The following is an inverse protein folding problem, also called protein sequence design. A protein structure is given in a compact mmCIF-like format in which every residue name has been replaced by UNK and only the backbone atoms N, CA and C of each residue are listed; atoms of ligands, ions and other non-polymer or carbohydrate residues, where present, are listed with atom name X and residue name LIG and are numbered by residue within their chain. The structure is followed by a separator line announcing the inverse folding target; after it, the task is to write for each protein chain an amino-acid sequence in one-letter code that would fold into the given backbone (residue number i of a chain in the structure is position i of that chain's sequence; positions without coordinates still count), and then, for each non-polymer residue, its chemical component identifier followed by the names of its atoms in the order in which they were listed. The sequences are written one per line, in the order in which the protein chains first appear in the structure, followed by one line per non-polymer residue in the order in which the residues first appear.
data_IF_337564998294
#
_entry.id   IF_337564998294
#
_cell.length_a   1.000
_cell.length_b   1.000
_cell.length_c   1.000
_cell.angle_alpha   90.00
_cell.angle_beta   90.00
_cell.angle_gamma   90.00
#
_symmetry.space_group_name_H-M   'P 1'
#
loop_
_entity.id
_entity.type
_entity.pdbx_description
1 polymer ?
#
# COMPACT_ATOMS: atom_id res chain seq x y z
N UNK A 1 -23.11 30.92 19.70
CA UNK A 1 -24.00 29.83 19.39
C UNK A 1 -23.32 28.72 18.90
N UNK A 2 -23.63 27.88 19.57
CA UNK A 2 -22.54 26.19 18.89
C UNK A 2 -23.42 25.78 17.74
N UNK A 3 -22.81 25.75 16.37
CA UNK A 3 -23.22 25.93 15.13
C UNK A 3 -23.51 23.97 14.93
N UNK A 4 -24.74 23.39 15.32
CA UNK A 4 -25.19 22.40 15.17
C UNK A 4 -25.15 21.69 13.52
N UNK A 5 -24.64 22.75 12.73
CA UNK A 5 -24.47 22.51 11.09
C UNK A 5 -23.42 21.81 10.94
N UNK A 6 -22.06 21.66 11.71
CA UNK A 6 -21.42 20.87 11.63
C UNK A 6 -20.67 20.08 12.13
N UNK A 7 -21.96 18.98 12.60
CA UNK A 7 -21.24 17.49 13.11
C UNK A 7 -21.09 16.68 12.21
N UNK A 8 -21.23 16.93 11.00
CA UNK A 8 -21.02 16.02 9.70
C UNK A 8 -19.70 16.59 8.98
N UNK A 9 -19.48 15.22 7.57
CA UNK A 9 -18.74 15.64 7.11
C UNK A 9 -19.75 16.33 5.83
N UNK A 10 -20.54 15.84 5.70
CA UNK A 10 -21.36 17.04 4.75
C UNK A 10 -22.01 18.04 4.91
N UNK A 11 -21.41 18.39 6.23
CA UNK A 11 -22.07 20.10 7.09
C UNK A 11 -20.93 20.49 7.47
N UNK A 12 -19.67 19.98 7.19
CA UNK A 12 -18.37 20.62 7.61
C UNK A 12 -18.30 21.99 7.55
N UNK A 13 -17.49 22.73 8.69
CA UNK A 13 -17.32 24.19 8.38
C UNK A 13 -15.97 24.27 7.10
N UNK A 14 -16.67 24.62 5.86
CA UNK A 14 -15.80 25.20 4.59
C UNK A 14 -15.11 26.38 5.02
N UNK A 15 -13.65 26.02 5.39
CA UNK A 15 -12.17 27.25 5.79
C UNK A 15 -11.94 27.59 4.16
N UNK A 16 -12.43 26.60 3.15
CA UNK A 16 -11.90 27.14 1.77
C UNK A 16 -10.42 26.70 1.55
N UNK A 17 -10.24 27.51 0.55
CA UNK A 17 -8.48 27.27 0.53
C UNK A 17 -7.62 27.87 1.55
N UNK A 18 -6.81 26.51 2.27
CA UNK A 18 -5.69 26.94 3.51
C UNK A 18 -4.53 27.88 2.50
N UNK A 19 -3.88 28.94 3.45
CA UNK A 19 -2.86 29.72 3.11
C UNK A 19 -2.11 30.12 4.08
N UNK A 20 -0.76 30.32 4.37
CA UNK A 20 -0.26 30.22 5.36
C UNK A 20 -0.94 29.82 6.89
N UNK A 21 -1.28 30.80 7.99
CA UNK A 21 -1.52 30.54 9.20
C UNK A 21 -3.01 31.11 9.38
N UNK A 22 -3.79 29.80 10.17
CA UNK A 22 -5.41 30.64 10.10
C UNK A 22 -5.74 30.03 11.42
N UNK A 23 -6.26 31.01 12.40
CA UNK A 23 -7.21 30.28 13.75
C UNK A 23 -8.31 30.02 13.88
N UNK A 24 -8.80 28.86 14.18
CA UNK A 24 -10.47 28.95 14.40
C UNK A 24 -11.10 29.28 15.92
N UNK A 25 -11.95 29.77 16.67
CA UNK A 25 -12.06 29.99 17.77
C UNK A 25 -13.33 28.88 17.91
N UNK A 26 -13.67 27.99 18.29
CA UNK A 26 -14.95 27.58 19.17
C UNK A 26 -15.59 27.45 20.27
N UNK A 27 -16.10 26.38 20.38
CA UNK A 27 -16.75 25.95 21.52
C UNK A 27 -17.54 24.74 21.78
N UNK A 28 -17.50 23.54 22.58
CA UNK A 28 -18.05 22.85 22.69
C UNK A 28 -18.75 22.68 24.01
N UNK A 29 -20.15 22.39 23.71
CA UNK A 29 -21.51 21.83 24.49
C UNK A 29 -21.62 20.59 25.21
N UNK A 30 -22.62 20.42 26.14
CA UNK A 30 -22.96 19.01 26.46
C UNK A 30 -23.89 18.54 25.38
N UNK A 31 -24.47 19.27 24.38
CA UNK A 31 -24.99 18.61 23.24
C UNK A 31 -23.96 18.45 21.53
N UNK A 32 -23.16 19.46 21.94
CA UNK A 32 -22.44 19.48 20.59
C UNK A 32 -20.81 19.39 21.14
N UNK A 33 -19.96 17.75 20.61
CA UNK A 33 -19.18 17.85 21.08
C UNK A 33 -18.07 17.18 19.99
N UNK A 34 -18.51 17.54 19.05
CA UNK A 34 -18.15 17.29 17.59
C UNK A 34 -17.91 17.91 16.14
N UNK A 35 -17.17 18.45 15.51
CA UNK A 35 -16.98 19.26 14.96
C UNK A 35 -16.27 18.99 13.58
N UNK A 36 -16.48 19.03 12.37
CA UNK A 36 -15.85 18.95 11.26
C UNK A 36 -15.77 20.30 10.34
N UNK A 37 -14.53 20.11 10.25
CA UNK A 37 -14.23 21.17 9.01
C UNK A 37 -13.08 21.18 7.96
N UNK A 38 -14.04 21.82 6.73
CA UNK A 38 -13.84 21.34 5.41
C UNK A 38 -12.55 22.16 5.25
N UNK A 39 -11.21 22.06 4.32
CA UNK A 39 -10.32 22.60 3.83
C UNK A 39 -9.80 22.54 2.43
N UNK A 40 -8.80 23.18 1.69
CA UNK A 40 -8.25 22.60 0.50
C UNK A 40 -7.06 22.96 0.57
N UNK A 41 -5.78 22.19 -0.10
CA UNK A 41 -4.39 22.28 -0.37
C UNK A 41 -4.47 22.27 -1.75
N UNK A 42 -4.07 23.61 -2.38
CA UNK A 42 -3.69 23.78 -3.56
C UNK A 42 -2.55 23.45 -4.36
N UNK A 43 -1.71 22.69 -3.79
CA UNK A 43 0.05 22.61 -3.36
C UNK A 43 0.44 21.25 -2.67
N UNK A 44 1.21 20.51 -2.79
CA UNK A 44 2.01 19.89 -1.55
C UNK A 44 2.57 20.88 -0.42
N UNK A 45 2.03 20.73 0.68
CA UNK A 45 2.14 21.66 1.71
C UNK A 45 2.88 20.36 3.24
N UNK A 46 3.33 21.47 3.81
CA UNK A 46 3.36 21.29 5.29
C UNK A 46 2.54 21.61 6.03
N UNK A 47 1.75 20.80 6.64
CA UNK A 47 0.30 21.50 7.54
C UNK A 47 1.25 21.11 9.13
N UNK A 48 0.92 22.34 9.89
CA UNK A 48 0.78 21.88 11.20
C UNK A 48 -0.45 22.56 11.73
N UNK A 49 -0.91 21.65 12.65
CA UNK A 49 -2.05 21.82 13.47
C UNK A 49 -1.89 21.97 15.15
N UNK A 50 -1.95 23.09 15.85
CA UNK A 50 -2.02 23.04 17.00
C UNK A 50 -3.61 23.36 17.52
N UNK A 51 -3.82 22.99 18.68
CA UNK A 51 -5.20 22.83 19.29
C UNK A 51 -4.90 23.54 20.87
N UNK A 52 -5.94 24.65 21.10
CA UNK A 52 -5.57 24.88 22.89
C UNK A 52 -6.54 24.52 23.29
N UNK A 53 -6.85 23.78 24.15
CA UNK A 53 -8.58 23.23 25.02
C UNK A 53 -8.43 22.57 25.83
N UNK A 54 -9.39 21.87 25.87
CA UNK A 54 -9.61 20.86 27.26
C UNK A 54 -9.74 19.46 26.86
N UNK A 55 -8.87 18.16 26.70
CA UNK A 55 -9.40 17.08 26.20
C UNK A 55 -10.16 16.94 24.67
N UNK A 56 -9.43 17.64 23.61
CA UNK A 56 -9.65 17.84 22.65
C UNK A 56 -8.82 16.27 21.56
N UNK A 57 -9.43 16.04 21.03
CA UNK A 57 -8.90 14.77 19.83
C UNK A 57 -9.28 15.16 18.71
N UNK A 58 -8.10 15.49 17.95
CA UNK A 58 -8.18 15.70 16.40
C UNK A 58 -8.01 14.60 15.81
N UNK A 59 -8.78 14.08 14.24
CA UNK A 59 -8.65 13.41 13.77
C UNK A 59 -8.48 14.24 11.73
N UNK A 60 -7.52 13.26 11.07
CA UNK A 60 -7.22 14.55 9.58
C UNK A 60 -7.71 13.67 8.86
N UNK A 61 -8.57 13.91 7.97
CA UNK A 61 -9.32 13.20 6.61
C UNK A 61 -9.25 13.95 5.49
N UNK A 62 -9.08 12.82 4.76
CA UNK A 62 -8.56 12.98 3.48
C UNK A 62 -9.60 12.81 2.11
N UNK A 63 -9.61 13.65 1.04
CA UNK A 63 -10.53 13.23 -0.01
C UNK A 63 -10.08 14.07 -1.21
N UNK A 64 -8.72 13.49 -1.37
CA UNK A 64 -7.47 13.83 -2.01
C UNK A 64 -8.42 13.98 -4.00
N UNK A 65 -9.13 12.97 -4.32
CA UNK A 65 -9.96 12.78 -5.70
C UNK A 65 -11.01 12.91 -6.09
N UNK A 66 -11.95 12.67 -4.91
CA UNK A 66 -13.37 12.72 -4.95
C UNK A 66 -14.25 11.25 -5.55
N UNK A 67 -13.34 10.17 -5.22
CA UNK A 67 -13.61 8.77 -4.82
C UNK A 67 -13.68 8.41 -3.63
N UNK A 68 -13.64 9.20 -2.63
CA UNK A 68 -13.70 8.39 -1.31
C UNK A 68 -13.64 9.32 -0.41
N UNK A 69 -13.55 9.17 1.21
CA UNK A 69 -13.23 9.51 2.31
C UNK A 69 -12.17 8.58 3.25
N UNK A 70 -10.63 9.15 3.37
CA UNK A 70 -9.63 8.54 3.70
C UNK A 70 -9.55 8.96 4.74
N UNK A 71 -9.22 8.17 6.10
CA UNK A 71 -9.32 8.46 7.10
C UNK A 71 -7.46 8.24 7.31
N UNK A 72 -6.81 9.59 7.66
CA UNK A 72 -5.22 9.72 7.62
C UNK A 72 -5.12 8.97 8.48
N UNK A 73 -5.69 8.59 9.92
CA UNK A 73 -4.99 7.64 10.51
C UNK A 73 -4.24 8.49 11.80
N UNK A 74 -3.84 9.70 11.55
CA UNK A 74 -3.26 10.79 12.89
C UNK A 74 -4.50 11.36 13.63
N UNK A 75 -4.28 10.86 14.73
CA UNK A 75 -5.22 11.48 15.97
C UNK A 75 -4.13 11.96 16.92
N UNK A 76 -4.59 13.34 17.27
CA UNK A 76 -3.85 14.30 18.11
C UNK A 76 -4.45 14.78 19.22
N UNK A 77 -4.46 14.38 20.35
CA UNK A 77 -5.23 14.96 21.93
C UNK A 77 -4.00 16.13 22.41
N UNK A 78 -5.04 17.24 23.00
CA UNK A 78 -4.17 18.53 23.34
C UNK A 78 -4.06 18.47 24.59
N UNK A 79 -4.12 17.35 25.11
CA UNK A 79 -3.81 17.36 26.61
C UNK A 79 -2.45 16.74 26.72
N UNK A 80 -1.92 16.27 25.54
CA UNK A 80 -0.15 15.63 25.76
C UNK A 80 0.51 16.51 25.18
N UNK A 81 0.01 17.66 24.49
CA UNK A 81 1.29 19.18 23.98
C UNK A 81 1.66 19.14 23.15
N UNK A 82 1.27 17.86 22.32
CA UNK A 82 1.91 17.28 20.98
C UNK A 82 1.11 17.98 19.73
N UNK A 83 2.19 18.24 18.44
CA UNK A 83 1.44 18.58 17.37
C UNK A 83 1.29 18.09 16.68
N UNK A 84 0.05 18.51 15.19
CA UNK A 84 0.05 17.81 14.48
C UNK A 84 0.76 18.12 13.17
N UNK A 85 2.08 17.60 12.65
CA UNK A 85 2.68 18.06 11.82
C UNK A 85 2.89 16.98 10.20
N UNK A 86 2.22 16.98 9.47
CA UNK A 86 2.01 16.22 8.16
C UNK A 86 2.35 16.87 7.13
N UNK A 87 3.52 16.75 6.35
CA UNK A 87 3.32 17.08 4.96
C UNK A 87 2.21 16.17 3.86
N UNK A 88 0.88 17.00 3.28
CA UNK A 88 0.35 16.83 2.46
C UNK A 88 0.14 16.97 1.15
N UNK A 89 0.06 16.48 0.29
CA UNK A 89 -0.34 16.65 -1.32
C UNK A 89 -1.83 17.73 -1.46
N UNK A 90 -1.70 18.15 -2.77
CA UNK A 90 -2.92 19.14 -3.01
C UNK A 90 -4.15 18.28 -2.49
N UNK A 91 -4.85 18.86 -2.22
CA UNK A 91 -6.51 18.04 -2.39
C UNK A 91 -7.86 18.59 -1.29
N UNK A 92 -8.45 17.90 -1.16
CA UNK A 92 -9.44 18.57 -0.17
C UNK A 92 -9.15 17.18 0.86
N UNK A 93 -9.36 18.17 2.40
CA UNK A 93 -9.53 17.56 3.46
C UNK A 93 -10.12 17.83 4.38
N UNK A 94 -10.53 17.00 5.67
CA UNK A 94 -11.40 17.52 6.48
C UNK A 94 -10.71 17.08 7.95
N UNK A 95 -11.26 18.28 8.93
CA UNK A 95 -10.46 17.73 10.44
C UNK A 95 -12.33 17.41 10.67
N UNK A 96 -12.09 16.04 12.15
CA UNK A 96 -12.70 15.96 13.14
C UNK A 96 -12.88 16.51 14.00
N UNK A 97 -12.85 17.06 14.69
CA UNK A 97 -12.75 17.59 15.95
C UNK A 97 -13.38 17.13 16.88
N UNK A 98 -13.13 16.20 18.01
CA UNK A 98 -14.11 15.48 19.00
C UNK A 98 -13.43 16.79 20.65
N UNK A 99 -14.25 16.96 21.39
CA UNK A 99 -13.91 17.25 22.56
C UNK A 99 -14.70 17.32 23.73
N UNK A 100 -14.43 17.88 25.04
CA UNK A 100 -15.28 18.05 25.65
C UNK A 100 -15.48 19.66 26.19
N UNK A 101 -16.62 19.66 26.77
CA UNK A 101 -17.51 21.36 27.37
C UNK A 101 -16.31 22.13 27.44
N UNK A 102 -16.39 23.27 26.65
CA UNK A 102 -15.39 24.37 26.78
C UNK A 102 -15.02 25.18 25.49
N UNK A 103 -14.50 26.10 25.55
CA UNK A 103 -13.59 26.55 24.19
C UNK A 103 -12.86 25.79 23.79
N UNK A 104 -12.53 26.20 22.55
CA UNK A 104 -11.14 25.81 21.84
C UNK A 104 -11.09 26.65 20.96
N UNK A 105 -9.11 26.71 21.30
CA UNK A 105 -8.80 27.03 19.79
C UNK A 105 -7.57 26.08 19.18
N UNK A 106 -8.27 26.27 17.53
CA UNK A 106 -7.30 25.60 16.67
C UNK A 106 -6.43 26.25 15.42
N UNK A 107 -5.22 26.33 15.82
CA UNK A 107 -4.02 26.82 15.06
C UNK A 107 -3.38 26.25 13.92
N UNK A 108 -4.16 26.47 12.49
CA UNK A 108 -3.93 25.27 11.26
C UNK A 108 -2.64 26.26 10.61
N UNK A 109 -1.73 25.88 10.41
CA UNK A 109 -0.49 26.39 9.37
C UNK A 109 -0.08 25.82 8.23
N UNK A 110 -0.30 26.19 7.32
CA UNK A 110 -0.03 25.68 6.04
C UNK A 110 1.43 26.40 4.93
N UNK A 111 2.46 25.65 5.34
CA UNK A 111 3.99 26.00 4.97
C UNK A 111 3.85 25.29 3.62
N UNK A 112 3.60 26.50 1.87
CA UNK A 112 3.60 25.57 1.11
C UNK A 112 4.65 25.19 1.12
N UNK A 113 4.85 24.14 0.47
CA UNK A 113 6.03 23.30 -0.36
C UNK A 113 6.14 23.41 -1.89
N UNK A 114 7.02 24.72 -2.11
CA UNK A 114 7.35 24.66 -3.91
C UNK A 114 7.87 23.92 -4.31
N UNK A 115 7.75 22.23 -4.63
CA UNK A 115 8.59 21.95 -5.43
C UNK A 115 7.53 22.17 -6.53
N UNK A 116 8.26 21.89 -7.66
CA UNK A 116 7.49 22.32 -9.51
C UNK A 116 6.04 21.19 -9.39
N UNK A 117 5.02 21.87 -10.09
CA UNK A 117 3.55 21.38 -9.62
C UNK A 117 3.79 19.67 -10.12
N UNK A 118 3.74 18.71 -9.74
CA UNK A 118 3.95 17.77 -10.75
C UNK A 118 2.65 17.26 -9.96
N UNK A 119 1.22 16.79 -10.90
CA UNK A 119 0.52 16.46 -10.11
C UNK A 119 0.34 14.90 -10.04
N UNK A 120 -0.19 14.68 -8.38
CA UNK A 120 -0.70 13.74 -7.76
C UNK A 120 -0.46 12.12 -8.87
N UNK A 121 0.39 11.33 -8.63
CA UNK A 121 0.74 9.90 -9.43
C UNK A 121 -0.88 9.81 -9.34
N UNK A 122 -1.18 9.38 -7.99
CA UNK A 122 -2.40 8.90 -7.82
C UNK A 122 -2.13 7.06 -7.02
N UNK A 123 -2.98 6.89 -6.44
CA UNK A 123 -3.01 5.73 -5.83
C UNK A 123 -3.30 4.24 -6.35
N UNK A 124 -3.66 4.32 -7.54
CA UNK A 124 -4.08 3.43 -8.71
C UNK A 124 -3.25 3.35 -9.89
N UNK A 125 -3.60 2.55 -10.76
CA UNK A 125 -2.79 2.34 -12.15
C UNK A 125 -4.25 3.07 -12.78
N UNK A 126 -5.07 3.10 -12.57
CA UNK A 126 -6.47 3.91 -12.47
C UNK A 126 -6.17 5.62 -13.02
N UNK A 127 -5.81 5.83 -11.91
CA UNK A 127 -4.79 7.27 -11.69
C UNK A 127 -3.82 7.59 -12.17
N UNK A 128 -2.87 7.19 -12.37
CA UNK A 128 -1.30 7.06 -12.76
C UNK A 128 -1.57 8.34 -13.60
N UNK A 129 -0.36 8.94 -13.03
CA UNK A 129 -0.03 10.39 -13.77
C UNK A 129 0.66 9.87 -15.36
N UNK A 130 0.16 10.15 -16.33
CA UNK A 130 0.83 9.87 -17.44
C UNK A 130 1.96 10.92 -17.80
N UNK A 131 3.05 10.55 -17.83
CA UNK A 131 4.42 11.39 -17.93
C UNK A 131 4.59 11.31 -19.48
N UNK A 132 3.93 10.77 -20.26
CA UNK A 132 4.12 10.70 -21.56
C UNK A 132 5.55 9.18 -22.13
N UNK A 133 5.74 10.19 -23.51
CA UNK A 133 6.52 9.38 -24.55
C UNK A 133 8.27 9.35 -23.56
N UNK A 134 9.00 8.58 -22.99
CA UNK A 134 10.40 8.66 -22.78
C UNK A 134 11.47 9.37 -23.56
N UNK A 135 12.06 10.21 -23.52
CA UNK A 135 13.08 10.97 -24.01
C UNK A 135 13.97 11.05 -23.14
N UNK A 136 15.59 10.56 -23.26
CA UNK A 136 16.41 11.01 -22.50
C UNK A 136 16.10 10.66 -21.05
N UNK A 137 16.72 11.55 -20.11
CA UNK A 137 16.58 11.80 -18.48
C UNK A 137 15.40 12.33 -18.06
N UNK A 138 13.97 11.71 -17.50
CA UNK A 138 13.22 12.43 -16.21
C UNK A 138 13.30 12.48 -15.29
N UNK A 139 12.99 13.26 -14.66
CA UNK A 139 13.09 13.45 -13.29
C UNK A 139 11.75 13.96 -12.51
N UNK A 140 11.19 13.22 -11.97
CA UNK A 140 10.12 13.73 -11.09
C UNK A 140 10.29 13.49 -9.56
N UNK A 141 8.85 14.05 -8.60
CA UNK A 141 9.68 14.51 -7.12
C UNK A 141 7.73 14.33 -6.68
N UNK A 142 7.81 13.30 -5.59
CA UNK A 142 6.51 12.86 -5.15
C UNK A 142 6.76 12.70 -3.74
N UNK A 143 5.69 12.23 -3.06
CA UNK A 143 5.51 11.69 -1.42
C UNK A 143 4.89 10.21 -1.40
N UNK A 144 5.18 9.59 -0.78
CA UNK A 144 4.33 8.37 -0.32
C UNK A 144 4.62 8.04 0.72
N UNK A 145 3.61 7.67 1.50
CA UNK A 145 2.92 7.19 2.87
C UNK A 145 1.39 7.44 2.89
N UNK A 146 1.22 6.96 4.49
CA UNK A 146 -0.09 7.09 5.32
C UNK A 146 -1.51 7.55 4.35
N UNK A 147 -1.27 8.78 3.89
CA UNK A 147 -2.31 9.14 3.09
C UNK A 147 -2.10 9.19 1.31
N UNK A 148 -0.79 8.92 1.04
CA UNK A 148 -0.56 8.80 -0.44
C UNK A 148 0.19 6.93 -0.37
N UNK A 149 -0.63 5.82 -0.29
CA UNK A 149 0.05 4.53 -0.04
C UNK A 149 0.59 4.27 -1.01
N UNK A 150 0.53 4.63 -2.44
CA UNK A 150 1.69 4.53 -3.83
C UNK A 150 1.38 5.22 -4.98
N UNK A 151 2.35 5.59 -5.73
CA UNK A 151 2.87 6.62 -6.59
C UNK A 151 2.63 5.56 -7.97
N UNK A 152 2.09 6.20 -8.67
CA UNK A 152 1.50 5.09 -10.31
C UNK A 152 1.55 6.30 -11.06
N UNK A 153 2.78 5.93 -11.90
CA UNK A 153 3.01 6.59 -13.30
C UNK A 153 3.09 6.08 -14.21
N UNK A 154 2.33 6.75 -15.65
CA UNK A 154 2.07 5.53 -16.91
C UNK A 154 3.20 6.72 -17.95
N UNK A 155 4.09 5.50 -19.13
CA UNK A 155 5.00 6.17 -19.92
C UNK A 155 4.84 5.10 -21.06
N UNK A 156 5.34 6.26 -22.02
CA UNK A 156 5.71 5.40 -23.29
C UNK A 156 6.90 4.98 -23.40
N UNK A 157 7.29 4.09 -24.51
CA UNK A 157 8.90 3.98 -24.61
C UNK A 157 8.46 3.50 -26.35
N UNK A 158 8.82 4.02 -27.76
CA UNK A 158 8.85 3.98 -28.27
C UNK A 158 10.15 2.97 -29.34
N UNK A 159 11.27 2.82 -29.05
CA UNK A 159 11.90 1.98 -29.43
C UNK A 159 12.46 1.40 -28.58
N UNK A 160 13.07 -0.21 -28.36
CA UNK A 160 14.10 -0.96 -27.38
C UNK A 160 14.87 -0.35 -26.80
N UNK A 161 15.06 -0.41 -25.68
CA UNK A 161 15.44 0.55 -24.54
C UNK A 161 15.80 -0.40 -23.36
N UNK A 162 17.45 0.14 -23.09
CA UNK A 162 17.73 -0.02 -21.64
C UNK A 162 16.81 1.27 -20.68
N UNK A 163 16.47 1.17 -19.41
CA UNK A 163 15.76 1.95 -18.99
C UNK A 163 16.80 2.12 -17.37
N UNK A 164 17.27 3.33 -16.74
CA UNK A 164 17.86 3.04 -15.74
C UNK A 164 16.72 3.63 -14.52
N UNK A 165 16.30 3.52 -13.56
CA UNK A 165 15.62 3.97 -12.32
C UNK A 165 16.74 4.28 -11.50
N UNK A 166 16.04 5.76 -10.39
CA UNK A 166 16.77 5.94 -9.39
C UNK A 166 15.50 6.64 -8.63
N UNK A 167 15.14 5.99 -7.25
CA UNK A 167 15.05 6.53 -6.61
C UNK A 167 15.90 7.40 -5.38
N UNK A 168 15.48 8.71 -5.17
CA UNK A 168 16.29 8.96 -4.34
C UNK A 168 15.66 10.36 -3.17
N UNK A 169 16.26 10.65 -2.45
CA UNK A 169 15.47 11.88 -1.25
C UNK A 169 14.76 11.44 0.34
N UNK A 170 14.83 12.28 0.71
CA UNK A 170 13.88 11.78 2.17
C UNK A 170 15.39 11.20 3.10
N UNK A 171 14.69 11.03 4.64
CA UNK A 171 15.59 10.43 5.75
C UNK A 171 15.50 8.86 5.68
N UNK A 172 14.40 8.29 4.63
CA UNK A 172 14.19 6.77 4.53
C UNK A 172 13.67 6.36 2.90
N UNK A 173 14.45 5.16 2.91
CA UNK A 173 14.22 5.23 1.23
C UNK A 173 13.12 4.10 0.91
N UNK A 174 12.41 5.06 -0.17
CA UNK A 174 11.00 4.08 -0.42
C UNK A 174 11.41 3.02 -1.55
N UNK A 175 10.31 1.90 -1.20
CA UNK A 175 10.62 0.75 -2.86
C UNK A 175 10.23 1.32 -4.04
N UNK A 176 10.32 0.91 -4.90
CA UNK A 176 9.98 1.18 -6.59
C UNK A 176 10.16 -0.12 -7.49
N UNK A 177 9.17 -0.24 -7.63
CA UNK A 177 8.74 -1.38 -8.70
C UNK A 177 8.21 -1.04 -10.57
N UNK A 178 8.80 -1.70 -11.35
CA UNK A 178 8.11 -1.27 -12.83
C UNK A 178 6.89 -2.44 -12.88
N UNK A 179 5.78 -1.65 -13.85
CA UNK A 179 4.58 -3.13 -13.93
C UNK A 179 4.21 -1.95 -15.08
N UNK A 180 4.44 -3.30 -16.00
CA UNK A 180 4.40 -3.61 -17.80
C UNK A 180 2.65 -3.33 -18.30
N UNK A 181 2.33 -2.51 -18.92
CA UNK A 181 1.31 -2.82 -19.61
C UNK A 181 1.14 -3.22 -20.97
N UNK A 182 1.21 -4.39 -21.38
CA UNK A 182 1.10 -4.86 -22.69
C UNK A 182 -0.15 -5.10 -23.36
N UNK A 183 -0.85 -4.37 -23.75
CA UNK A 183 -2.30 -4.11 -24.40
C UNK A 183 -3.15 -4.53 -23.49
N UNK A 184 -3.78 -3.82 -22.37
CA UNK A 184 -5.53 -3.12 -22.28
C UNK A 184 -6.45 -4.22 -21.99
N UNK A 185 -5.96 -5.24 -20.95
CA UNK A 185 -6.62 -5.71 -20.09
C UNK A 185 -6.18 -6.41 -19.27
N UNK A 186 -5.10 -6.03 -18.06
CA UNK A 186 -4.53 -6.39 -16.91
C UNK A 186 -3.00 -5.86 -16.65
N UNK A 187 -2.73 -5.92 -15.18
CA UNK A 187 -1.30 -5.57 -15.22
C UNK A 187 -0.74 -6.50 -14.85
N UNK A 188 0.57 -6.18 -15.52
CA UNK A 188 1.57 -7.31 -15.28
C UNK A 188 3.08 -6.33 -14.20
N UNK A 189 2.76 -6.59 -13.20
CA UNK A 189 4.12 -6.42 -12.42
C UNK A 189 4.75 -7.30 -13.13
N UNK A 190 6.13 -6.60 -13.41
CA UNK A 190 7.51 -6.88 -13.63
C UNK A 190 8.01 -7.52 -12.75
N UNK A 191 8.02 -7.91 -11.88
CA UNK A 191 8.89 -8.60 -10.45
C UNK A 191 9.69 -8.00 -10.20
N UNK A 192 10.32 -6.66 -10.23
CA UNK A 192 11.25 -6.84 -10.43
C UNK A 192 11.55 -5.51 -8.87
N UNK A 193 11.33 -5.90 -7.88
CA UNK A 193 11.60 -5.21 -6.35
C UNK A 193 12.40 -4.87 -5.71
N UNK A 194 13.18 -3.61 -6.45
CA UNK A 194 14.78 -3.30 -5.95
C UNK A 194 14.63 -2.46 -4.96
N UNK A 195 15.03 -2.65 -3.58
CA UNK A 195 14.79 -1.96 -2.39
C UNK A 195 15.53 -0.74 -2.37
N UNK A 196 15.07 0.43 -2.95
CA UNK A 196 15.84 1.50 -2.81
C UNK A 196 17.06 1.33 -1.86
N UNK A 197 17.97 1.36 -1.80
CA UNK A 197 19.12 1.23 -0.72
C UNK A 197 19.48 3.16 -1.70
N UNK A 198 20.28 3.64 -0.90
CA UNK A 198 20.33 5.11 -1.29
C UNK A 198 21.40 4.49 -2.40
N UNK A 199 21.19 5.28 -3.90
CA UNK A 199 22.72 4.88 -4.49
C UNK A 199 22.68 3.64 -5.53
N UNK A 200 21.26 2.96 -5.13
CA UNK A 200 20.95 1.64 -6.30
C UNK A 200 19.71 2.24 -7.74
N UNK A 201 20.29 1.58 -8.84
CA UNK A 201 20.30 1.73 -10.13
C UNK A 201 19.05 0.69 -10.42
N UNK A 202 17.62 0.61 -10.63
CA UNK A 202 16.93 -0.37 -11.17
C UNK A 202 17.25 -0.12 -13.42
N UNK A 203 17.42 -1.35 -13.40
CA UNK A 203 18.38 -1.26 -14.46
C UNK A 203 17.30 -2.51 -15.65
N UNK A 204 16.19 -1.80 -16.39
CA UNK A 204 15.65 -2.76 -16.80
C UNK A 204 15.50 -2.77 -18.69
N UNK A 205 15.28 -4.06 -19.45
CA UNK A 205 15.32 -3.69 -20.95
C UNK A 205 14.03 -3.90 -21.15
N UNK A 206 13.26 -2.66 -21.99
CA UNK A 206 11.90 -2.72 -22.41
C UNK A 206 12.15 -2.74 -23.74
N UNK A 207 10.45 -3.18 -24.54
CA UNK A 207 10.36 -3.56 -25.92
C UNK A 207 9.66 -1.67 -25.93
N UNK A 208 9.40 -1.88 -26.88
CA UNK A 208 7.98 -0.61 -27.52
C UNK A 208 7.08 -1.08 -26.73
N UNK A 209 6.12 0.12 -26.44
CA UNK A 209 5.10 -0.31 -25.62
C UNK A 209 4.66 0.77 -24.15
N UNK A 210 3.60 0.58 -23.84
CA UNK A 210 2.97 1.73 -23.17
C UNK A 210 3.29 0.92 -21.29
N UNK A 211 4.25 1.65 -20.45
CA UNK A 211 4.76 1.11 -19.00
C UNK A 211 4.01 2.30 -18.45
N UNK A 212 3.72 1.30 -16.56
CA UNK A 212 3.78 1.95 -15.26
C UNK A 212 4.84 1.77 -14.36
N UNK A 213 5.05 2.88 -13.59
CA UNK A 213 5.79 2.87 -12.59
C UNK A 213 5.31 2.85 -11.14
N UNK A 214 5.50 2.03 -10.79
CA UNK A 214 4.81 2.35 -8.95
C UNK A 214 5.97 2.76 -8.15
N UNK A 215 6.31 3.85 -7.12
CA UNK A 215 6.52 4.08 -5.87
C UNK A 215 5.70 3.81 -4.91
N UNK A 216 5.99 2.70 -3.71
CA UNK A 216 5.35 2.42 -2.16
C UNK A 216 6.39 2.75 -0.82
N UNK A 217 5.88 3.58 -0.15
CA UNK A 217 6.51 3.83 1.07
C UNK A 217 7.07 2.11 1.49
N UNK A 218 8.41 2.12 1.81
CA UNK A 218 8.96 1.08 2.74
C UNK A 218 8.99 1.57 3.91
N UNK A 219 8.30 -0.11 4.84
CA UNK A 219 7.87 0.12 6.26
C UNK A 219 6.59 0.93 6.55
N UNK A 220 6.02 1.31 5.37
CA UNK A 220 4.83 2.37 5.56
C UNK A 220 5.24 3.67 6.37
N UNK A 221 6.42 4.06 6.39
CA UNK A 221 6.87 5.51 6.67
C UNK A 221 6.79 6.28 5.51
N UNK A 222 6.35 7.59 5.94
CA UNK A 222 5.73 8.76 4.98
C UNK A 222 7.21 8.93 4.97
N UNK A 223 7.17 9.08 3.39
CA UNK A 223 8.36 9.99 2.58
C UNK A 223 8.58 10.82 1.36
N UNK A 224 9.47 11.71 1.51
CA UNK A 224 9.44 12.44 0.04
C UNK A 224 10.49 11.84 -0.73
N UNK A 225 10.02 11.56 -1.96
CA UNK A 225 11.35 11.02 -3.31
C UNK A 225 11.47 12.10 -4.01
N UNK A 226 12.51 11.53 -4.93
CA UNK A 226 13.22 12.27 -6.34
C UNK A 226 13.25 10.98 -7.13
N UNK A 227 12.32 11.28 -8.08
CA UNK A 227 12.56 10.08 -8.96
C UNK A 227 13.35 10.58 -10.26
N UNK A 228 14.43 9.70 -10.98
CA UNK A 228 14.87 9.96 -11.77
C UNK A 228 15.05 8.47 -12.94
N UNK A 229 14.48 8.87 -14.46
CA UNK A 229 14.20 7.54 -15.11
C UNK A 229 15.31 8.11 -15.99
N UNK A 230 16.16 7.44 -16.69
CA UNK A 230 16.84 7.41 -17.79
C UNK A 230 16.90 6.35 -18.92
N UNK A 231 16.37 6.85 -19.93
CA UNK A 231 16.43 5.57 -20.88
C UNK A 231 18.04 5.79 -22.00
N UNK A 232 18.14 4.59 -22.31
CA UNK A 232 19.08 4.62 -23.20
C UNK A 232 19.07 3.54 -24.47
N UNK A 233 18.67 4.03 -25.57
CA UNK A 233 18.28 3.56 -26.74
C UNK A 233 19.23 2.12 -27.05
N UNK A 234 18.61 1.07 -27.22
CA UNK A 234 19.74 -0.16 -27.87
C UNK A 234 19.66 -0.42 -29.40
N UNK A 235 18.91 0.46 -29.94
CA UNK A 235 19.26 0.45 -32.05
C UNK A 235 18.72 -1.02 -32.26
N UNK A 236 18.45 -0.90 -34.03
CA UNK A 236 17.68 -2.14 -34.09
C UNK A 236 19.67 -3.17 -34.39
N UNK A 237 19.21 -3.90 -33.64
CA UNK A 237 20.10 -5.19 -34.01
C UNK A 237 20.03 -6.12 -35.17
N UNK A 238 20.63 -6.54 -36.09
CA UNK A 238 20.07 -7.07 -37.07
C UNK A 238 19.57 -8.71 -37.02
N UNK A 239 18.91 -9.31 -37.99
CA UNK A 239 18.03 -10.26 -37.30
C UNK A 239 18.77 -11.40 -36.99
N UNK A 240 18.32 -12.48 -36.01
CA UNK A 240 19.05 -13.76 -35.65
C UNK A 240 19.32 -14.59 -37.08
N UNK A 241 20.66 -15.32 -37.30
CA UNK A 241 20.78 -15.63 -38.15
C UNK A 241 19.87 -16.77 -39.15
N UNK A 242 19.40 -16.97 -40.27
CA UNK A 242 18.99 -18.02 -40.92
C UNK A 242 17.92 -19.31 -40.52
N UNK A 243 16.41 -19.14 -40.39
CA UNK A 243 15.40 -20.25 -40.40
C UNK A 243 16.30 -21.81 -40.58
N UNK A 244 15.82 -22.41 -39.48
CA UNK A 244 15.18 -23.80 -40.51
C UNK A 244 13.64 -24.02 -40.33
N UNK A 245 13.25 -24.83 -41.14
CA UNK A 245 12.04 -25.09 -41.78
C UNK A 245 10.91 -24.72 -41.40
N UNK A 246 10.17 -24.03 -41.68
CA UNK A 246 8.29 -23.83 -41.32
C UNK A 246 7.46 -24.88 -40.81
N UNK A 247 7.52 -25.01 -39.74
CA UNK A 247 6.50 -26.22 -38.68
C UNK A 247 6.15 -25.73 -37.57
N UNK A 248 4.62 -25.46 -37.67
CA UNK A 248 3.78 -24.95 -36.66
C UNK A 248 4.08 -24.03 -36.21
N UNK A 249 3.63 -23.13 -36.13
CA UNK A 249 2.86 -22.01 -35.37
C UNK A 249 2.03 -22.44 -33.91
N UNK A 250 2.63 -22.25 -32.71
CA UNK A 250 1.99 -22.57 -31.74
C UNK A 250 -0.14 -21.85 -31.92
N UNK A 251 -1.02 -22.44 -31.34
CA UNK A 251 -2.53 -21.56 -31.21
C UNK A 251 -2.09 -20.84 -30.85
N UNK A 252 -2.79 -19.65 -31.27
CA UNK A 252 -3.25 -18.19 -29.74
C UNK A 252 -3.84 -18.99 -28.81
N UNK A 253 -3.05 -19.08 -27.63
CA UNK A 253 -3.38 -19.98 -26.43
C UNK A 253 -2.43 -20.06 -25.25
N UNK A 254 -1.10 -20.27 -25.87
CA UNK A 254 -0.04 -21.27 -24.95
C UNK A 254 0.32 -19.67 -24.38
N UNK A 255 0.15 -19.45 -23.43
CA UNK A 255 1.39 -18.31 -22.37
C UNK A 255 2.57 -19.26 -22.35
N UNK A 256 4.03 -18.75 -22.24
CA UNK A 256 5.06 -19.33 -21.86
C UNK A 256 4.72 -20.28 -20.50
N UNK A 257 5.08 -21.71 -20.46
CA UNK A 257 4.84 -21.90 -19.01
C UNK A 257 6.26 -21.51 -17.99
N UNK A 258 5.80 -21.46 -17.04
CA UNK A 258 6.80 -21.24 -15.53
C UNK A 258 8.00 -21.13 -15.71
N UNK A 259 8.87 -20.31 -14.98
CA UNK A 259 10.53 -20.61 -15.53
C UNK A 259 10.67 -21.22 -14.00
N UNK A 260 12.21 -22.18 -14.30
CA UNK A 260 12.83 -22.75 -13.60
C UNK A 260 11.76 -24.14 -13.78
N UNK A 261 12.69 -25.56 -13.14
CA UNK A 261 12.08 -26.98 -12.80
C UNK A 261 12.28 -27.29 -11.85
N UNK A 262 10.88 -27.53 -11.12
CA UNK A 262 10.83 -27.83 -9.51
C UNK A 262 11.44 -29.02 -9.04
N UNK A 263 12.61 -29.40 -8.19
CA UNK A 263 13.06 -30.21 -7.38
C UNK A 263 12.75 -30.63 -6.07
N UNK A 264 13.70 -31.01 -5.28
CA UNK A 264 13.36 -31.31 -3.96
C UNK A 264 14.53 -30.51 -3.24
N UNK A 265 15.28 -29.53 -4.23
CA UNK A 265 16.17 -28.83 -3.45
C UNK A 265 15.61 -27.37 -4.00
N UNK A 266 16.60 -26.42 -3.14
CA UNK A 266 15.94 -25.17 -2.96
C UNK A 266 15.91 -24.72 -4.51
N UNK A 267 14.71 -23.74 -4.90
CA UNK A 267 15.05 -23.61 -6.57
C UNK A 267 14.25 -22.05 -6.14
N UNK A 268 13.92 -21.85 -7.66
CA UNK A 268 13.63 -20.32 -7.72
C UNK A 268 12.58 -19.95 -8.97
N UNK A 269 10.88 -20.33 -8.73
CA UNK A 269 10.45 -20.64 -9.74
C UNK A 269 9.82 -18.70 -9.90
N UNK A 270 9.51 -18.93 -11.45
CA UNK A 270 8.31 -17.11 -11.56
C UNK A 270 7.51 -17.97 -12.56
N UNK A 271 6.49 -17.81 -12.46
CA UNK A 271 5.20 -17.32 -12.94
C UNK A 271 5.04 -16.73 -14.03
N UNK A 272 3.87 -16.32 -14.58
CA UNK A 272 3.33 -15.47 -15.66
C UNK A 272 2.50 -14.73 -15.17
N UNK A 273 2.11 -13.80 -16.36
CA UNK A 273 1.34 -12.71 -16.15
C UNK A 273 -0.27 -13.04 -16.26
N UNK A 274 -0.60 -14.65 -16.15
CA UNK A 274 -1.72 -15.16 -16.03
C UNK A 274 -1.92 -16.40 -15.14
N UNK A 275 -2.97 -16.42 -14.60
CA UNK A 275 -3.14 -17.60 -13.76
C UNK A 275 -2.41 -18.74 -13.74
N UNK A 276 -1.21 -19.16 -12.92
CA UNK A 276 -0.19 -20.32 -12.80
C UNK A 276 -0.68 -21.08 -12.16
N UNK A 277 -0.02 -22.42 -12.08
CA UNK A 277 -0.01 -23.42 -10.89
C UNK A 277 1.26 -23.81 -10.48
N UNK A 278 2.03 -23.53 -9.23
CA UNK A 278 3.50 -22.99 -9.04
C UNK A 278 3.58 -24.51 -8.20
N UNK A 279 4.64 -25.42 -8.11
CA UNK A 279 5.07 -26.39 -6.80
C UNK A 279 6.37 -26.36 -6.49
N UNK A 280 6.81 -25.86 -5.45
CA UNK A 280 8.17 -25.97 -5.10
C UNK A 280 8.47 -27.56 -4.87
N UNK A 281 7.71 -28.28 -4.29
CA UNK A 281 8.31 -29.11 -3.47
C UNK A 281 8.76 -29.54 -2.20
N UNK A 282 10.15 -29.78 -2.54
CA UNK A 282 10.80 -29.40 -1.48
C UNK A 282 12.10 -28.99 -1.32
N UNK A 283 12.44 -28.30 -0.35
CA UNK A 283 13.99 -27.65 -0.33
C UNK A 283 13.40 -26.29 0.44
N UNK A 284 14.56 -25.05 0.41
CA UNK A 284 13.40 -24.13 0.43
C UNK A 284 13.60 -23.09 -0.51
N UNK A 285 12.29 -23.08 -1.01
CA UNK A 285 11.95 -22.29 -2.12
C UNK A 285 11.26 -20.86 -2.50
N UNK A 286 11.61 -20.37 -3.18
CA UNK A 286 11.50 -19.01 -3.91
C UNK A 286 10.23 -19.17 -5.20
N UNK A 287 8.81 -18.52 -4.89
CA UNK A 287 8.08 -18.87 -5.93
C UNK A 287 7.37 -17.60 -5.92
N UNK A 288 7.37 -17.03 -6.85
CA UNK A 288 6.91 -15.80 -7.51
C UNK A 288 5.92 -15.54 -8.61
N UNK A 289 4.02 -16.09 -8.49
CA UNK A 289 2.57 -15.74 -9.47
C UNK A 289 3.38 -14.78 -10.51
N UNK A 290 3.78 -13.72 -10.16
CA UNK A 290 4.19 -12.53 -10.85
C UNK A 290 2.50 -11.80 -10.98
N UNK A 291 1.20 -12.35 -11.76
CA UNK A 291 0.17 -11.48 -11.85
C UNK A 291 -0.50 -12.32 -12.32
N UNK A 292 -2.27 -12.49 -12.32
CA UNK A 292 -3.00 -13.46 -12.40
C UNK A 292 -3.78 -14.00 -11.28
N UNK A 293 -4.67 -15.00 -11.53
CA UNK A 293 -4.95 -16.00 -10.22
C UNK A 293 -4.26 -17.04 -10.36
N UNK A 294 -3.19 -17.11 -9.09
CA UNK A 294 -2.08 -18.01 -9.06
C UNK A 294 -2.32 -19.30 -8.18
N UNK A 295 -2.10 -20.02 -8.26
CA UNK A 295 -2.33 -21.38 -7.11
C UNK A 295 -0.40 -21.53 -6.51
N UNK A 296 0.04 -21.60 -5.60
CA UNK A 296 1.47 -21.75 -5.46
C UNK A 296 1.45 -22.76 -4.08
N UNK A 297 2.41 -23.29 -4.15
CA UNK A 297 2.25 -24.46 -3.13
C UNK A 297 3.68 -24.69 -2.79
N UNK A 298 4.56 -23.99 -1.42
CA UNK A 298 5.29 -24.41 -1.14
C UNK A 298 6.19 -25.77 -1.36
N UNK A 299 5.72 -26.08 0.07
CA UNK A 299 5.93 -27.85 0.05
C UNK A 299 6.61 -28.19 1.36
N UNK A 300 7.79 -28.38 1.32
CA UNK A 300 8.50 -28.89 2.26
C UNK A 300 9.51 -28.39 2.27
N UNK A 301 9.63 -27.64 3.93
CA UNK A 301 11.07 -26.77 3.55
C UNK A 301 10.29 -25.16 4.20
N UNK A 302 11.67 -24.26 4.06
CA UNK A 302 11.56 -22.77 4.34
C UNK A 302 11.10 -21.96 2.92
N UNK A 303 9.73 -21.74 2.90
CA UNK A 303 9.29 -21.08 1.54
C UNK A 303 9.16 -19.94 1.50
N UNK A 304 9.25 -19.12 0.28
CA UNK A 304 8.77 -17.62 -0.14
C UNK A 304 7.79 -17.61 -1.22
N UNK A 305 6.88 -17.87 -1.11
CA UNK A 305 5.44 -17.30 -1.85
C UNK A 305 5.54 -15.85 -1.94
N UNK A 306 4.92 -15.60 -3.48
CA UNK A 306 4.77 -14.42 -3.98
C UNK A 306 3.40 -14.42 -5.09
N UNK A 307 2.34 -14.00 -4.49
CA UNK A 307 1.23 -14.19 -5.21
C UNK A 307 1.53 -13.27 -6.69
N UNK A 308 1.54 -12.09 -5.98
CA UNK A 308 1.44 -10.65 -6.91
C UNK A 308 0.03 -10.00 -7.24
N UNK A 309 -0.06 -9.63 -8.50
CA UNK A 309 -1.29 -9.02 -8.66
C UNK A 309 -2.60 -10.10 -8.73
N UNK A 310 -3.41 -9.63 -8.30
CA UNK A 310 -4.75 -10.51 -8.51
C UNK A 310 -5.65 -11.44 -7.52
N UNK A 311 -6.01 -12.77 -7.71
CA UNK A 311 -7.20 -13.52 -7.07
C UNK A 311 -5.89 -14.92 -6.50
N UNK A 312 -4.96 -14.78 -5.73
CA UNK A 312 -4.02 -15.89 -5.37
C UNK A 312 -4.44 -16.84 -4.74
N UNK A 313 -3.85 -18.08 -4.08
CA UNK A 313 -3.63 -18.95 -3.59
C UNK A 313 -2.70 -19.59 -2.64
N UNK A 314 -1.69 -19.12 -1.56
CA UNK A 314 -0.66 -19.44 -1.27
C UNK A 314 -0.87 -20.35 -0.09
N UNK A 315 0.25 -21.64 -0.63
CA UNK A 315 0.03 -22.75 0.36
C UNK A 315 1.45 -22.90 0.86
N UNK A 316 2.07 -22.41 1.82
CA UNK A 316 3.36 -22.62 2.45
C UNK A 316 3.20 -24.21 2.85
N UNK A 317 2.55 -25.28 3.51
CA UNK A 317 2.70 -26.10 3.85
C UNK A 317 3.18 -26.62 4.98
N UNK A 318 4.41 -27.04 5.07
CA UNK A 318 5.42 -27.65 5.70
C UNK A 318 6.94 -26.97 6.42
N UNK A 319 7.48 -26.40 7.24
CA UNK A 319 8.40 -25.64 7.16
C UNK A 319 8.23 -23.60 7.99
N UNK A 320 9.31 -23.03 7.73
CA UNK A 320 8.73 -21.76 8.07
C UNK A 320 8.27 -20.76 7.17
N UNK A 321 7.17 -20.34 6.78
CA UNK A 321 7.44 -19.97 5.40
C UNK A 321 6.86 -18.41 5.19
N UNK A 322 6.99 -17.29 4.45
CA UNK A 322 6.57 -15.94 4.01
C UNK A 322 5.69 -16.39 3.39
N UNK A 323 4.45 -16.13 3.28
CA UNK A 323 3.70 -15.93 2.47
C UNK A 323 3.00 -14.53 2.08
N UNK A 324 3.42 -13.88 0.85
CA UNK A 324 3.03 -12.65 0.36
C UNK A 324 1.87 -12.58 -0.80
N UNK A 325 0.87 -12.03 -0.28
CA UNK A 325 -0.50 -12.07 -0.95
C UNK A 325 -0.08 -11.22 -2.26
N UNK A 326 -0.34 -10.18 -2.08
CA UNK A 326 0.22 -8.91 -3.01
C UNK A 326 -0.95 -7.78 -3.13
N UNK A 327 -1.53 -7.96 -4.54
CA UNK A 327 -2.95 -7.33 -4.70
C UNK A 327 -3.93 -8.10 -5.17
N UNK A 328 -5.15 -8.21 -4.21
CA UNK A 328 -6.02 -8.24 -5.00
C UNK A 328 -6.97 -9.09 -3.64
N UNK A 329 -7.58 -10.34 -3.92
CA UNK A 329 -8.35 -11.16 -2.54
C UNK A 329 -7.99 -12.59 -2.75
N UNK A 330 -6.99 -12.81 -1.92
CA UNK A 330 -6.00 -13.71 -1.91
C UNK A 330 -6.33 -14.94 -0.49
N UNK A 331 -6.44 -16.03 -0.85
CA UNK A 331 -6.46 -17.00 0.31
C UNK A 331 -4.67 -17.40 0.55
N UNK A 332 -4.18 -17.09 1.52
CA UNK A 332 -3.39 -17.41 2.47
C UNK A 332 -2.92 -18.84 3.21
N UNK A 333 -2.44 -20.08 3.15
CA UNK A 333 -2.28 -20.69 4.27
C UNK A 333 -1.17 -20.93 4.46
N UNK A 334 -0.46 -20.98 5.53
CA UNK A 334 0.33 -21.17 6.43
C UNK A 334 1.40 -22.63 6.23
N UNK A 335 0.36 -23.30 7.17
CA UNK A 335 0.62 -24.80 7.06
C UNK A 335 1.21 -25.30 8.19
N UNK A 336 2.31 -25.35 8.24
CA UNK A 336 2.68 -26.18 9.30
C UNK A 336 4.73 -25.58 9.79
N UNK A 337 4.60 -24.83 10.70
CA UNK A 337 5.76 -24.08 11.14
C UNK A 337 5.10 -22.34 11.31
N UNK A 338 6.40 -21.82 12.04
CA UNK A 338 6.45 -20.57 12.04
C UNK A 338 6.64 -19.53 10.80
N UNK A 339 5.29 -19.48 10.37
CA UNK A 339 5.02 -18.84 9.41
C UNK A 339 4.67 -17.48 9.21
N UNK A 340 4.83 -16.60 8.21
CA UNK A 340 4.62 -15.20 8.61
C UNK A 340 3.52 -14.65 7.41
N UNK A 341 2.77 -14.00 7.52
CA UNK A 341 1.36 -14.27 6.31
C UNK A 341 1.37 -12.56 6.21
N UNK A 342 1.62 -12.41 4.93
CA UNK A 342 0.97 -10.74 4.69
C UNK A 342 0.11 -10.79 3.42
N UNK A 343 -1.34 -10.22 3.92
CA UNK A 343 -2.50 -10.75 3.15
C UNK A 343 -1.64 -9.62 1.87
N UNK A 344 -1.44 -8.19 1.75
CA UNK A 344 -0.93 -6.94 1.57
C UNK A 344 -2.73 -6.10 1.42
N UNK A 345 -2.96 -6.17 -0.10
CA UNK A 345 -4.26 -4.62 -0.73
C UNK A 345 -4.90 -6.13 -1.28
N UNK A 346 -6.38 -5.62 -0.61
CA UNK A 346 -7.53 -6.82 -0.53
C UNK A 346 -8.54 -7.21 1.00
N UNK A 347 -9.33 -8.14 0.37
CA UNK A 347 -10.03 -8.50 1.50
C UNK A 347 -9.37 -9.95 1.33
N UNK A 348 -8.78 -10.35 1.76
CA UNK A 348 -8.02 -11.43 1.91
C UNK A 348 -8.20 -12.47 3.11
N UNK A 349 -8.31 -13.73 3.15
CA UNK A 349 -8.26 -15.12 4.15
C UNK A 349 -7.23 -15.68 4.22
N UNK A 350 -6.91 -15.67 6.04
CA UNK A 350 -5.64 -16.36 6.00
C UNK A 350 -5.98 -17.20 7.37
N UNK A 351 -5.59 -18.12 6.90
CA UNK A 351 -5.32 -19.42 7.45
C UNK A 351 -3.55 -19.75 8.37
N UNK A 352 -3.95 -19.66 9.52
CA UNK A 352 -2.04 -19.43 9.75
C UNK A 352 -1.45 -21.23 9.96
N UNK A 353 -2.83 -21.95 10.44
CA UNK A 353 -2.19 -23.66 10.66
C UNK A 353 -1.26 -24.02 11.54
N UNK A 354 -0.43 -24.67 11.95
CA UNK A 354 0.10 -24.65 13.16
C UNK A 354 1.72 -24.24 13.42
N UNK A 355 2.06 -23.97 14.56
CA UNK A 355 3.24 -23.29 14.72
C UNK A 355 2.93 -21.84 15.37
N UNK A 356 4.07 -21.07 15.73
CA UNK A 356 3.82 -19.65 16.03
C UNK A 356 3.62 -18.53 15.05
N UNK A 357 2.87 -18.50 14.60
CA UNK A 357 2.31 -17.24 13.47
C UNK A 357 2.74 -16.03 13.56
N UNK A 358 3.16 -15.07 12.45
CA UNK A 358 3.10 -14.12 12.15
C UNK A 358 2.31 -13.29 11.41
N UNK A 359 1.01 -12.52 11.59
CA UNK A 359 0.22 -11.69 10.35
C UNK A 359 0.23 -10.60 10.18
N UNK A 360 0.89 -9.72 9.22
CA UNK A 360 1.15 -8.34 8.74
C UNK A 360 -0.08 -7.72 8.65
N UNK A 361 -0.48 -6.55 9.68
CA UNK A 361 -1.44 -6.08 9.87
C UNK A 361 -0.72 -4.45 9.45
N UNK A 362 -1.79 -3.46 8.51
CA UNK A 362 -1.49 -2.36 8.13
C UNK A 362 -2.71 -1.77 8.40
N UNK A 363 -2.39 -0.32 7.56
CA UNK A 363 -3.39 0.64 6.87
C UNK A 363 -3.38 0.42 5.73
N UNK A 364 -4.86 0.32 5.24
CA UNK A 364 -5.46 0.27 3.65
C UNK A 364 -5.37 -0.95 3.23
N UNK A 365 -4.82 -2.13 3.97
CA UNK A 365 -4.77 -3.27 3.30
C UNK A 365 -6.13 -4.30 3.26
N UNK A 366 -7.49 -3.23 3.39
CA UNK A 366 -8.58 -3.89 3.25
C UNK A 366 -9.57 -4.40 4.32
N UNK A 367 -10.03 -5.40 4.10
CA UNK A 367 -10.65 -6.01 5.22
C UNK A 367 -10.33 -7.70 4.94
N UNK A 368 -9.21 -7.80 5.90
CA UNK A 368 -8.90 -9.56 6.46
C UNK A 368 -9.82 -10.35 6.97
N UNK A 369 -9.40 -11.27 6.94
CA UNK A 369 -10.24 -12.39 7.82
C UNK A 369 -9.15 -13.57 8.19
N UNK A 370 -8.63 -14.22 9.79
CA UNK A 370 -8.10 -14.77 9.76
C UNK A 370 -8.61 -15.60 10.71
N UNK A 371 -8.99 -17.09 9.96
CA UNK A 371 -9.64 -18.35 10.38
C UNK A 371 -9.34 -19.14 11.56
N UNK A 372 -8.08 -19.09 12.05
CA UNK A 372 -8.02 -20.20 12.92
C UNK A 372 -6.93 -19.41 13.84
N UNK A 373 -6.92 -18.14 14.17
CA UNK A 373 -5.82 -17.47 15.49
C UNK A 373 -6.07 -18.15 16.79
N UNK A 374 -4.36 -18.46 16.71
CA UNK A 374 -4.29 -19.07 18.68
C UNK A 374 -3.63 -17.94 19.20
N UNK A 375 -4.40 -17.90 20.35
CA UNK A 375 -4.20 -16.97 21.51
C UNK A 375 -2.89 -17.24 21.92
N UNK A 376 -2.25 -16.36 22.64
CA UNK A 376 -0.92 -16.80 23.31
C UNK A 376 0.07 -16.94 22.54
N UNK A 377 -0.19 -17.50 21.04
CA UNK A 377 0.77 -18.52 19.94
C UNK A 377 1.23 -17.49 19.01
N UNK A 378 0.51 -17.37 18.19
CA UNK A 378 0.28 -16.70 17.06
C UNK A 378 0.39 -15.11 17.16
N UNK A 379 0.78 -14.64 16.51
CA UNK A 379 0.78 -12.56 16.48
C UNK A 379 0.37 -11.81 15.52
N UNK A 380 -0.21 -10.54 15.55
CA UNK A 380 -0.43 -9.36 14.58
C UNK A 380 0.72 -8.60 14.48
N UNK A 381 1.55 -8.62 13.72
CA UNK A 381 2.66 -7.50 13.52
C UNK A 381 2.00 -6.17 13.27
N UNK A 382 1.71 -4.97 13.88
CA UNK A 382 1.31 -3.91 13.62
C UNK A 382 2.53 -3.57 12.61
N UNK A 383 1.79 -2.72 11.51
CA UNK A 383 2.80 -1.48 10.41
C UNK A 383 2.20 -0.75 10.16
N UNK A 384 2.80 0.58 11.05
CA UNK A 384 2.50 2.10 10.43
C UNK A 384 1.28 2.08 11.80
N UNK A 385 0.58 1.19 12.79
CA UNK A 385 -0.71 0.77 13.75
C UNK A 385 0.11 1.13 14.82
N UNK A 386 -0.64 1.94 15.89
CA UNK A 386 -0.04 1.33 17.35
C UNK A 386 -1.73 0.67 17.85
N UNK A 387 -1.21 -0.40 18.79
CA UNK A 387 -2.03 -1.05 19.41
C UNK A 387 -3.05 0.11 20.20
N UNK A 388 -2.88 1.25 20.51
CA UNK A 388 -3.60 1.97 21.50
C UNK A 388 -4.89 2.99 19.98
N UNK A 389 -4.85 2.57 19.07
CA UNK A 389 -5.61 2.96 18.00
C UNK A 389 -6.68 2.24 17.46
N UNK A 390 -6.27 0.87 17.73
CA UNK A 390 -7.29 -0.37 17.60
C UNK A 390 -8.36 -0.46 18.65
N UNK A 391 -9.50 -0.49 18.01
CA UNK A 391 -10.72 -0.94 18.45
C UNK A 391 -11.34 -2.16 18.30
N UNK A 392 -11.59 -3.06 19.47
CA UNK A 392 -12.25 -3.85 19.11
C UNK A 392 -14.20 -4.26 19.79
N UNK A 393 -14.57 -4.96 18.42
CA UNK A 393 -15.91 -5.14 18.34
C UNK A 393 -16.09 -6.63 18.40
N UNK A 394 -16.48 -7.19 19.55
CA UNK A 394 -17.31 -8.56 19.37
C UNK A 394 -18.71 -8.94 18.44
N UNK A 395 -18.54 -9.28 17.67
CA UNK A 395 -19.64 -10.18 16.44
C UNK A 395 -19.54 -11.50 16.65
N UNK A 396 -20.84 -11.73 17.26
CA UNK A 396 -21.35 -13.19 17.49
C UNK A 396 -20.13 -14.10 18.70
N UNK A 397 -19.18 -14.88 17.68
CA UNK A 397 -18.29 -15.85 18.05
C UNK A 397 -16.83 -15.12 17.52
N UNK A 398 -16.61 -14.18 16.97
CA UNK A 398 -15.60 -13.52 16.22
C UNK A 398 -15.27 -12.07 16.77
N UNK A 399 -13.83 -11.74 16.67
CA UNK A 399 -13.38 -10.55 17.21
C UNK A 399 -12.72 -9.49 15.49
N UNK A 400 -14.10 -8.39 15.44
CA UNK A 400 -13.68 -7.74 14.75
C UNK A 400 -12.67 -6.39 15.43
N UNK A 401 -11.60 -6.03 14.52
CA UNK A 401 -10.59 -5.18 14.84
C UNK A 401 -10.96 -4.08 13.89
N UNK A 402 -11.16 -3.08 14.33
CA UNK A 402 -11.05 -1.35 13.83
C UNK A 402 -9.98 -0.54 13.91
N UNK A 403 -9.74 0.20 12.81
CA UNK A 403 -9.35 1.45 13.13
C UNK A 403 -9.83 2.60 13.07
N UNK A 404 -10.27 3.58 13.64
CA UNK A 404 -11.34 4.64 13.72
C UNK A 404 -12.61 4.07 13.47
N UNK A 405 -13.17 4.19 12.20
CA UNK A 405 -14.60 3.83 11.15
C UNK A 405 -14.00 2.39 10.18
N UNK A 406 -12.70 2.26 10.24
CA UNK A 406 -12.44 1.41 8.84
C UNK A 406 -12.25 -0.15 9.85
N UNK A 407 -13.04 -1.46 9.01
CA UNK A 407 -12.74 -2.49 9.88
C UNK A 407 -11.32 -3.06 8.62
N UNK A 408 -10.62 -3.26 9.94
CA UNK A 408 -9.11 -4.05 9.18
C UNK A 408 -9.11 -5.51 9.37
N UNK A 409 -9.57 -6.09 10.27
CA UNK A 409 -9.56 -7.66 10.44
C UNK A 409 -10.72 -8.41 11.26
N UNK A 410 -11.17 -9.13 10.43
CA UNK A 410 -12.49 -10.18 11.45
C UNK A 410 -11.20 -11.05 11.95
N UNK A 411 -11.21 -11.65 13.15
CA UNK A 411 -11.00 -12.70 13.77
C UNK A 411 -11.43 -13.64 14.03
N UNK A 412 -12.10 -14.97 13.27
CA UNK A 412 -13.20 -15.81 13.59
C UNK A 412 -12.78 -16.54 14.77
N UNK A 413 -13.56 -17.39 15.02
CA UNK A 413 -14.34 -18.07 16.43
C UNK A 413 -13.01 -17.99 17.40
N UNK A 414 -13.26 -16.53 17.70
CA UNK A 414 -12.60 -16.10 18.85
C UNK A 414 -13.04 -14.82 19.67
N UNK A 415 -12.97 -15.39 21.21
CA UNK A 415 -13.67 -14.52 22.31
C UNK A 415 -12.96 -13.34 22.08
N UNK A 416 -13.06 -12.10 22.34
CA UNK A 416 -12.85 -10.89 22.64
C UNK A 416 -12.11 -10.68 23.75
N UNK A 417 -12.57 -11.38 24.96
CA UNK A 417 -11.94 -11.62 26.30
C UNK A 417 -10.22 -12.42 26.23
N UNK A 418 -10.39 -13.45 25.28
CA UNK A 418 -8.89 -14.01 24.66
C UNK A 418 -7.73 -13.10 23.96
N UNK A 419 -8.41 -11.81 23.62
CA UNK A 419 -7.39 -11.27 22.78
C UNK A 419 -7.00 -10.21 23.65
N UNK A 420 -5.69 -9.85 23.91
CA UNK A 420 -4.75 -9.09 24.36
C UNK A 420 -3.51 -8.33 23.46
N UNK A 421 -2.95 -7.43 24.41
CA UNK A 421 -1.95 -6.47 23.40
C UNK A 421 -0.84 -7.40 23.51
N UNK A 422 -0.46 -7.87 23.67
CA UNK A 422 0.92 -9.15 23.21
C UNK A 422 0.74 -9.87 22.45
N UNK A 423 -0.64 -9.78 21.42
CA UNK A 423 -1.05 -10.45 20.42
C UNK A 423 -0.72 -9.57 19.51
N UNK A 424 -0.72 -8.37 19.56
CA UNK A 424 -0.44 -7.05 19.00
C UNK A 424 1.28 -6.54 18.97
N UNK A 425 2.26 -6.70 18.30
CA UNK A 425 3.53 -6.54 18.04
C UNK A 425 4.05 -5.01 17.11
#
# INVERSE_FOLDING_TARGET
MASLNDNTLLTANDLGVLSGVRDINDTFDSSDRIAYYKFTLLQNSDLTVALTGNFLRLELIADLNGNGIVDSGESFDSDLGDLLEEALPAGTYYFELRGSTGAYNMRIAETPKPGNVFPDPGNTLSQALDIGVLSGQRSLRDYVGDLDSDDFYKFTVTQNSNLGIVVSGGTNPADVSIIADRNANGVIDSGETIASRLGNTLSVDLSTGAYFLRVDPRFGEGNNYDLAITQVNLGTNPPPGTNPPPGTNPPPGTNPPPSGNPTNGNDSLTGTPAGDVIRGLGGNDRIDGSGGNDRLLGGSGQDTLIGGAGRDRLEGQGGNDVLLGGGGRDVLIGGGGNDRIDGGAGNDVITTGLGRDRIVVRRNQGFDRVTDFRNNQDKFDLVGISFGQLLFQERQNDVLVKLGRSNLLLIENTDLRAINRSDFV
#
